data_IF_315804608325
#
_entry.id   IF_315804608325
#
_cell.length_a   1.000
_cell.length_b   1.000
_cell.length_c   1.000
_cell.angle_alpha   90.00
_cell.angle_beta   90.00
_cell.angle_gamma   90.00
#
_symmetry.space_group_name_H-M   'P 1'
#
loop_
_entity.id
_entity.type
_entity.pdbx_description
1 polymer ?
#
# COMPACT_ATOMS: atom_id res chain seq x y z
N UNK A 1 20.11 -16.89 13.28
CA UNK A 1 18.64 -16.00 13.09
C UNK A 1 17.56 -15.97 14.25
N UNK A 2 17.70 -17.45 14.96
CA UNK A 2 16.94 -16.77 16.45
C UNK A 2 16.79 -15.68 16.86
N UNK A 3 18.33 -15.01 16.75
CA UNK A 3 18.19 -13.54 17.29
C UNK A 3 17.43 -12.43 16.55
N UNK A 4 16.77 -12.82 15.33
CA UNK A 4 16.20 -11.82 14.92
C UNK A 4 14.50 -11.78 14.97
N UNK A 5 14.35 -12.98 16.04
CA UNK A 5 12.27 -13.18 16.11
C UNK A 5 12.09 -11.72 16.69
N UNK A 6 10.90 -11.62 16.22
CA UNK A 6 10.01 -10.39 17.05
C UNK A 6 11.09 -8.95 16.34
N UNK A 7 11.99 -9.21 15.38
CA UNK A 7 12.55 -8.21 15.37
C UNK A 7 12.11 -7.72 13.46
N UNK A 8 11.72 -6.50 13.49
CA UNK A 8 10.79 -6.15 12.00
C UNK A 8 12.09 -5.46 11.40
N UNK A 9 12.50 -5.36 9.87
CA UNK A 9 13.18 -4.32 9.13
C UNK A 9 12.43 -3.02 8.88
N UNK A 10 13.15 -2.09 9.34
CA UNK A 10 12.19 -1.12 9.53
C UNK A 10 13.28 0.23 8.64
N UNK A 11 14.47 -0.52 7.90
CA UNK A 11 15.29 0.27 6.65
C UNK A 11 15.91 -0.29 5.88
N UNK A 12 15.99 0.40 4.86
CA UNK A 12 17.06 -0.93 3.58
C UNK A 12 17.73 0.29 2.78
N UNK A 13 19.06 0.41 2.91
CA UNK A 13 20.00 1.56 2.14
C UNK A 13 21.24 1.01 1.54
N UNK A 14 21.55 1.62 0.50
CA UNK A 14 22.74 1.02 -0.07
C UNK A 14 23.73 1.93 0.69
N UNK A 15 24.95 1.42 1.23
CA UNK A 15 26.22 2.45 2.02
C UNK A 15 27.24 1.61 0.81
N UNK A 16 27.77 2.28 0.20
CA UNK A 16 29.25 2.21 -0.99
C UNK A 16 28.67 1.41 -1.67
N UNK A 17 29.35 -0.11 -1.58
CA UNK A 17 28.62 -1.27 -2.73
C UNK A 17 28.18 -2.05 -2.10
N UNK A 18 27.73 -1.93 -0.60
CA UNK A 18 27.04 -3.02 0.59
C UNK A 18 25.53 -2.86 0.84
N UNK A 19 24.41 -3.32 0.51
CA UNK A 19 23.01 -3.36 1.05
C UNK A 19 22.98 -3.68 2.59
N UNK A 20 22.73 -2.68 3.45
CA UNK A 20 22.13 -2.89 4.99
C UNK A 20 20.94 -2.50 4.70
N UNK A 21 20.37 -3.61 6.12
CA UNK A 21 19.35 -3.62 6.68
C UNK A 21 19.18 -3.25 8.50
N UNK A 22 18.46 -2.24 8.70
CA UNK A 22 18.07 -1.54 9.89
C UNK A 22 16.56 -2.05 10.27
N UNK A 23 16.92 -2.70 11.86
CA UNK A 23 15.86 -3.98 12.04
C UNK A 23 15.64 -2.93 13.64
N UNK A 24 14.49 -3.41 14.20
CA UNK A 24 13.76 -2.52 15.15
C UNK A 24 12.88 -3.55 16.03
N UNK A 25 13.02 -3.97 16.86
CA UNK A 25 12.18 -4.87 17.98
C UNK A 25 10.74 -4.43 18.90
N UNK A 26 9.66 -5.10 18.50
CA UNK A 26 8.53 -5.09 18.50
C UNK A 26 7.67 -5.80 19.46
N UNK A 27 8.44 -6.99 19.47
CA UNK A 27 7.67 -7.79 20.65
C UNK A 27 6.38 -8.40 19.93
N UNK A 28 5.39 -8.54 20.89
CA UNK A 28 3.93 -8.93 20.83
C UNK A 28 3.46 -7.47 20.00
N UNK A 29 3.92 -6.69 19.85
CA UNK A 29 3.50 -5.28 19.68
C UNK A 29 2.61 -5.49 18.12
N UNK A 30 1.11 -5.37 18.16
CA UNK A 30 0.12 -5.22 17.27
C UNK A 30 0.53 -3.65 16.75
N UNK A 31 0.40 -4.08 15.01
CA UNK A 31 0.79 -3.18 14.31
C UNK A 31 -0.45 -2.68 13.63
N UNK A 32 -1.42 -1.97 14.47
CA UNK A 32 -2.36 -1.24 14.47
C UNK A 32 -2.53 0.40 13.84
N UNK A 33 -1.48 1.09 13.89
CA UNK A 33 -1.03 2.20 13.26
C UNK A 33 -1.24 2.05 11.79
N UNK A 34 -1.88 3.82 11.18
CA UNK A 34 -2.41 3.74 9.79
C UNK A 34 -1.16 3.68 8.94
N UNK A 35 0.03 3.24 9.43
CA UNK A 35 1.13 3.48 8.19
C UNK A 35 2.50 2.87 8.87
N UNK A 36 3.18 1.80 8.41
CA UNK A 36 4.15 1.48 8.81
C UNK A 36 4.88 1.80 10.02
N UNK A 37 5.81 3.58 8.96
CA UNK A 37 6.19 4.48 9.85
C UNK A 37 5.97 4.95 11.32
N UNK A 38 4.53 5.03 11.13
CA UNK A 38 3.97 5.48 12.47
C UNK A 38 4.28 4.26 13.91
N UNK A 39 4.06 3.23 13.53
CA UNK A 39 4.47 2.02 14.17
C UNK A 39 6.12 2.43 14.56
N UNK A 40 7.18 2.18 13.72
CA UNK A 40 8.21 2.38 13.67
C UNK A 40 8.62 3.41 14.79
N UNK A 41 7.63 4.61 14.78
CA UNK A 41 8.47 5.72 15.22
C UNK A 41 7.92 5.72 16.88
N UNK A 42 6.77 4.98 16.71
CA UNK A 42 6.78 4.56 18.42
C UNK A 42 7.09 3.76 19.07
N UNK A 43 7.87 2.68 18.61
CA UNK A 43 8.86 1.36 18.71
C UNK A 43 9.86 1.62 18.74
N UNK A 44 10.52 2.45 18.11
CA UNK A 44 11.80 3.60 18.31
C UNK A 44 12.18 4.09 19.48
N UNK A 45 10.80 4.52 20.02
CA UNK A 45 10.82 5.52 21.67
C UNK A 45 10.81 4.54 22.81
N UNK A 46 10.60 3.19 22.40
CA UNK A 46 11.35 2.00 23.40
C UNK A 46 12.33 2.14 23.59
N UNK A 47 12.61 2.16 25.53
CA UNK A 47 14.07 2.00 26.13
C UNK A 47 14.96 0.75 25.34
N UNK A 48 14.76 -0.04 25.19
CA UNK A 48 15.06 -1.45 24.56
C UNK A 48 15.56 -0.92 23.17
N UNK A 49 15.01 -0.35 22.47
CA UNK A 49 15.00 0.02 20.73
C UNK A 49 16.24 1.17 21.27
N UNK A 50 16.57 1.96 21.99
CA UNK A 50 16.61 2.70 21.92
C UNK A 50 18.01 2.76 22.94
N UNK A 51 18.46 1.50 23.21
CA UNK A 51 19.54 0.89 24.13
C UNK A 51 20.09 -0.19 23.03
N UNK A 52 19.61 -0.74 22.36
CA UNK A 52 19.75 -2.00 21.11
C UNK A 52 19.39 -1.89 19.77
N UNK A 53 20.23 -1.21 19.45
CA UNK A 53 20.68 -1.09 17.53
C UNK A 53 20.82 -2.61 17.06
N UNK A 54 20.36 -2.65 15.81
CA UNK A 54 20.33 -3.74 15.24
C UNK A 54 20.40 -3.78 13.45
N UNK A 55 21.83 -3.80 13.10
CA UNK A 55 22.32 -3.58 11.72
C UNK A 55 22.60 -5.09 11.24
N UNK A 56 22.19 -5.23 9.82
CA UNK A 56 22.79 -6.70 8.98
C UNK A 56 23.07 -6.22 7.66
N UNK A 57 23.90 -7.09 7.04
CA UNK A 57 23.97 -7.45 5.61
C UNK A 57 22.47 -7.55 4.93
N UNK A 58 21.92 -7.25 3.41
CA UNK A 58 20.96 -7.90 2.99
C UNK A 58 21.41 -8.96 2.72
N UNK A 59 21.78 -9.91 2.94
CA UNK A 59 21.94 -11.52 2.54
C UNK A 59 21.29 -12.51 3.94
N UNK A 60 20.99 -11.48 4.78
CA UNK A 60 20.18 -12.15 5.93
C UNK A 60 18.39 -12.24 5.74
N UNK A 61 18.22 -11.09 5.01
CA UNK A 61 16.73 -11.36 4.21
C UNK A 61 17.10 -12.51 2.98
N UNK A 62 17.68 -12.37 2.08
CA UNK A 62 17.81 -13.22 1.35
C UNK A 62 17.90 -14.62 1.76
N UNK A 63 18.36 -14.95 3.14
CA UNK A 63 18.78 -16.37 3.52
C UNK A 63 17.71 -16.06 4.70
N UNK A 64 16.29 -15.92 4.79
CA UNK A 64 15.39 -15.68 5.53
C UNK A 64 14.73 -17.45 5.89
N UNK A 65 15.26 -17.89 7.41
CA UNK A 65 14.36 -19.12 7.64
C UNK A 65 13.61 -19.16 8.80
N UNK A 66 13.02 -18.11 9.36
CA UNK A 66 12.10 -17.82 10.62
C UNK A 66 10.86 -18.33 9.93
N UNK A 67 9.87 -19.23 10.59
CA UNK A 67 8.67 -19.56 10.22
C UNK A 67 7.74 -17.97 9.83
N UNK A 68 7.00 -17.96 8.76
CA UNK A 68 5.90 -16.68 8.61
C UNK A 68 5.05 -17.44 7.90
N UNK A 69 3.88 -16.28 8.04
CA UNK A 69 2.72 -16.14 6.72
C UNK A 69 3.33 -15.68 6.02
N UNK A 70 3.30 -16.42 4.70
CA UNK A 70 3.21 -16.22 3.29
C UNK A 70 1.99 -14.54 3.26
N UNK A 71 2.20 -13.99 2.23
CA UNK A 71 1.50 -12.52 2.05
C UNK A 71 0.26 -13.13 1.19
N UNK A 72 -0.99 -13.23 2.06
CA UNK A 72 -2.34 -12.99 1.67
C UNK A 72 -3.03 -12.03 0.81
N UNK A 73 -2.41 -10.80 0.79
CA UNK A 73 -3.48 -9.71 -0.20
C UNK A 73 -2.29 -9.04 -0.46
N UNK A 74 -2.36 -8.22 -1.73
CA UNK A 74 -1.91 -7.00 -2.11
C UNK A 74 -2.70 -5.91 -2.31
N UNK A 75 -2.23 -4.76 -1.32
CA UNK A 75 -3.25 -3.35 -1.54
C UNK A 75 -2.76 -2.12 -2.59
N UNK A 76 -2.72 -2.15 -3.65
CA UNK A 76 -2.62 -1.34 -4.48
C UNK A 76 -3.63 0.25 -4.42
N UNK A 77 -2.65 1.12 -4.59
CA UNK A 77 -3.79 2.17 -4.84
C UNK A 77 -3.08 3.41 -5.59
N UNK A 78 -4.57 4.36 -6.35
CA UNK A 78 -4.01 5.68 -6.47
C UNK A 78 -3.71 6.62 -5.63
N UNK A 79 -3.51 6.34 -4.47
CA UNK A 79 -3.19 7.57 -3.62
C UNK A 79 -4.66 8.06 -3.12
N UNK A 80 -4.90 8.67 -1.88
CA UNK A 80 -5.83 9.51 -1.47
C UNK A 80 -7.34 8.80 -1.55
N UNK A 81 -7.71 7.57 -1.81
CA UNK A 81 -9.14 6.55 -2.41
C UNK A 81 -9.15 5.52 -1.44
N UNK A 82 -8.72 5.91 -0.06
CA UNK A 82 -9.46 5.08 0.94
C UNK A 82 -8.60 3.80 1.15
N UNK A 83 -7.64 3.18 0.95
CA UNK A 83 -6.68 2.37 0.84
C UNK A 83 -6.91 2.05 2.37
N UNK A 84 -6.11 3.39 2.71
CA UNK A 84 -5.84 3.47 4.43
C UNK A 84 -6.73 2.73 5.13
N UNK A 85 -8.12 3.11 4.79
CA UNK A 85 -9.27 2.43 5.59
C UNK A 85 -9.10 1.24 5.64
N UNK A 86 -9.28 0.47 4.23
CA UNK A 86 -9.36 -1.06 4.56
C UNK A 86 -8.12 -1.42 5.43
N UNK A 87 -6.89 -0.39 4.98
CA UNK A 87 -5.87 -1.09 6.26
C UNK A 87 -6.13 -1.24 7.83
N UNK A 88 -6.77 -0.33 7.87
CA UNK A 88 -7.21 -0.05 9.44
C UNK A 88 -8.24 -0.72 10.01
N UNK A 89 -9.29 -1.12 8.66
CA UNK A 89 -10.76 -2.24 9.01
C UNK A 89 -9.59 -3.58 9.29
N UNK A 90 -8.74 -4.00 8.82
CA UNK A 90 -8.03 -5.44 9.03
C UNK A 90 -7.24 -5.28 9.93
N UNK A 91 -6.53 -3.94 10.40
CA UNK A 91 -5.76 -3.97 11.43
C UNK A 91 -6.25 -4.08 12.86
N UNK A 92 -7.99 -4.41 12.40
CA UNK A 92 -8.94 -4.53 13.74
C UNK A 92 -8.96 -5.46 14.81
N UNK A 93 -7.95 -6.99 13.34
CA UNK A 93 -8.18 -8.23 13.67
C UNK A 93 -7.46 -8.75 14.25
N UNK A 94 -7.14 -10.15 15.17
CA UNK A 94 -6.22 -10.33 15.90
C UNK A 94 -5.74 -11.35 15.17
N UNK A 95 -6.37 -11.72 14.20
CA UNK A 95 -5.68 -13.05 13.05
C UNK A 95 -4.63 -11.99 11.59
N UNK A 96 -4.75 -10.83 11.84
CA UNK A 96 -4.24 -10.03 10.45
C UNK A 96 -2.81 -9.19 10.85
N UNK A 97 -1.96 -9.47 10.19
CA UNK A 97 -0.79 -8.60 10.19
C UNK A 97 -0.94 -7.37 9.27
N UNK A 98 -1.18 -6.11 9.00
CA UNK A 98 -1.28 -5.38 7.86
C UNK A 98 0.05 -4.57 8.41
N UNK A 99 0.49 -4.08 7.10
CA UNK A 99 1.88 -3.90 6.85
C UNK A 99 1.61 -2.67 5.36
N UNK A 100 1.70 -1.39 6.48
CA UNK A 100 1.17 -0.31 5.12
C UNK A 100 2.54 0.51 4.76
N UNK A 101 2.58 0.71 3.41
CA UNK A 101 3.75 1.48 2.54
C UNK A 101 4.79 1.28 3.89
N UNK A 102 5.30 0.21 3.68
CA UNK A 102 6.77 0.13 4.30
C UNK A 102 8.02 0.87 3.47
N UNK A 103 8.42 1.69 4.49
CA UNK A 103 10.16 2.03 3.47
C UNK A 103 11.03 0.85 2.84
N UNK A 104 11.24 -0.20 3.78
CA UNK A 104 12.28 -0.86 2.98
C UNK A 104 11.80 -1.60 1.86
N UNK A 105 10.29 -2.20 1.82
CA UNK A 105 9.56 -2.82 0.15
C UNK A 105 9.97 -1.55 -0.81
N UNK A 106 9.75 -0.52 -0.39
CA UNK A 106 10.45 0.48 -2.05
C UNK A 106 11.85 0.50 -1.99
N UNK A 107 12.59 0.56 -0.74
CA UNK A 107 13.81 0.40 -1.42
C UNK A 107 14.31 -0.75 -2.16
N UNK A 108 13.68 -1.76 -2.19
CA UNK A 108 13.67 -2.95 -2.48
C UNK A 108 13.36 -3.08 -4.36
N UNK A 109 11.95 -2.51 -3.89
CA UNK A 109 11.25 -2.40 -5.21
C UNK A 109 12.47 -2.00 -6.46
N UNK A 110 12.62 -0.50 -6.14
CA UNK A 110 12.68 0.45 -7.02
C UNK A 110 14.89 0.43 -6.58
N UNK A 111 15.27 0.38 -6.06
CA UNK A 111 16.83 -0.40 -5.76
C UNK A 111 17.21 -0.72 -6.82
N UNK A 112 18.38 -0.48 -7.44
CA UNK A 112 19.39 -0.81 -8.78
C UNK A 112 20.27 -1.83 -7.92
N UNK A 113 19.11 -3.63 -7.42
CA UNK A 113 20.20 -4.65 -7.31
C UNK A 113 20.20 -5.77 -8.40
N UNK A 114 20.72 -7.00 -8.44
CA UNK A 114 20.53 -7.89 -9.15
C UNK A 114 19.83 -8.01 -9.09
N UNK A 115 18.87 -8.67 -10.31
CA UNK A 115 17.23 -9.08 -10.25
C UNK A 115 17.13 -10.95 -9.24
N UNK A 116 17.79 -11.55 -9.30
CA UNK A 116 17.86 -12.79 -8.25
C UNK A 116 18.24 -12.24 -6.81
N UNK A 117 19.10 -11.69 -6.47
CA UNK A 117 19.19 -10.78 -5.24
C UNK A 117 17.97 -9.94 -4.54
N UNK A 118 17.20 -9.59 -5.68
CA UNK A 118 16.53 -8.59 -5.16
C UNK A 118 15.08 -9.18 -5.07
N UNK A 119 15.08 -10.53 -5.77
CA UNK A 119 13.78 -11.51 -5.85
C UNK A 119 13.77 -12.43 -4.07
N UNK A 120 15.33 -12.46 -3.69
CA UNK A 120 15.32 -13.20 -2.96
C UNK A 120 14.98 -12.44 -1.43
N UNK A 121 15.58 -11.24 -1.31
CA UNK A 121 15.59 -10.48 -0.46
C UNK A 121 13.88 -9.57 -0.21
N UNK A 122 13.51 -9.69 -1.32
CA UNK A 122 11.68 -9.52 -1.32
C UNK A 122 10.86 -10.46 -0.46
N UNK A 123 11.42 -11.87 -0.87
CA UNK A 123 10.48 -13.10 -0.37
C UNK A 123 11.21 -13.02 1.03
N UNK A 124 12.39 -12.59 1.68
CA UNK A 124 12.77 -12.46 2.81
C UNK A 124 12.45 -11.65 4.00
N UNK A 125 11.89 -10.28 3.13
CA UNK A 125 11.42 -9.35 4.24
C UNK A 125 9.81 -9.26 4.26
N UNK A 126 9.40 -10.11 3.18
CA UNK A 126 7.82 -10.36 3.32
C UNK A 126 7.49 -11.65 4.50
N UNK A 127 8.79 -11.96 4.47
CA UNK A 127 8.60 -13.08 4.99
C UNK A 127 9.08 -12.75 6.58
N UNK A 128 10.47 -11.44 6.76
CA UNK A 128 10.15 -11.32 8.20
C UNK A 128 8.88 -10.28 8.54
N UNK A 129 8.09 -9.55 7.75
CA UNK A 129 6.43 -9.25 8.16
C UNK A 129 5.89 -10.45 8.28
N UNK A 130 6.07 -11.31 8.03
CA UNK A 130 4.59 -12.68 8.19
C UNK A 130 5.20 -13.39 9.17
N UNK A 131 5.97 -12.98 10.64
CA UNK A 131 6.12 -13.45 11.74
C UNK A 131 5.32 -13.48 12.47
N UNK A 132 4.76 -15.06 12.95
CA UNK A 132 3.65 -14.75 13.97
C UNK A 132 4.43 -14.38 15.30
N UNK A 133 3.90 -13.03 15.85
CA UNK A 133 4.65 -12.45 16.94
C UNK A 133 3.76 -12.33 18.67
N UNK A 134 2.48 -12.92 18.12
CA UNK A 134 1.36 -13.08 18.93
C UNK A 134 0.52 -14.42 19.06
N UNK A 135 1.11 -15.05 18.06
CA UNK A 135 0.51 -16.40 17.57
C UNK A 135 -0.73 -16.94 17.72
N UNK A 136 -1.81 -15.89 17.13
CA UNK A 136 -3.08 -15.94 16.39
C UNK A 136 -2.96 -15.30 15.19
N UNK A 137 -1.80 -15.01 14.62
CA UNK A 137 -2.14 -13.93 13.42
C UNK A 137 -2.14 -15.39 12.12
N UNK A 138 -2.51 -15.38 11.14
CA UNK A 138 -2.91 -16.20 10.44
C UNK A 138 -3.07 -15.31 8.65
N UNK A 139 -2.73 -14.15 8.69
CA UNK A 139 -3.06 -13.56 7.62
C UNK A 139 -2.04 -11.90 7.63
N UNK A 140 -1.12 -12.03 6.43
CA UNK A 140 -0.36 -10.81 5.88
C UNK A 140 -0.84 -10.32 4.94
N UNK A 141 -1.28 -8.70 5.04
CA UNK A 141 -1.85 -7.82 3.85
C UNK A 141 -0.66 -6.55 3.94
N UNK A 142 -0.37 -6.95 2.97
CA UNK A 142 0.77 -5.40 2.47
C UNK A 142 0.20 -4.57 1.55
N UNK A 143 -0.23 -3.28 1.68
CA UNK A 143 -0.40 -2.05 1.18
C UNK A 143 0.95 -1.29 1.01
N UNK A 144 0.46 -1.00 -0.64
CA UNK A 144 1.83 -0.48 -1.53
C UNK A 144 1.87 1.11 -1.18
N UNK A 145 3.06 1.23 -1.07
CA UNK A 145 3.10 3.07 -2.21
C UNK A 145 2.22 3.38 -3.16
N UNK A 146 1.63 4.33 -3.84
CA UNK A 146 0.38 4.12 -4.39
C UNK A 146 1.14 4.29 -5.93
N UNK A 147 3.28 4.59 -5.68
CA UNK A 147 4.12 4.97 -6.99
C UNK A 147 4.64 3.03 -7.28
N UNK A 148 4.10 2.52 -6.36
CA UNK A 148 4.65 0.98 -6.55
C UNK A 148 4.12 -0.01 -7.59
N UNK A 149 2.76 0.63 -8.39
CA UNK A 149 2.21 0.39 -9.15
C UNK A 149 2.50 -0.11 -10.35
N UNK A 150 3.92 0.53 -10.84
CA UNK A 150 4.76 0.22 -11.75
C UNK A 150 5.40 -1.01 -11.50
N UNK A 151 6.02 -1.42 -10.20
CA UNK A 151 6.74 -2.77 -9.57
C UNK A 151 5.62 -4.17 -9.52
N UNK A 152 4.98 -3.87 -9.87
CA UNK A 152 3.78 -5.44 -9.09
C UNK A 152 3.84 -6.04 -10.09
N UNK A 153 4.32 -6.23 -11.48
CA UNK A 153 5.00 -7.10 -12.07
C UNK A 153 6.16 -8.36 -11.25
N UNK A 154 7.02 -7.18 -10.69
CA UNK A 154 8.02 -8.10 -10.38
C UNK A 154 7.46 -9.19 -8.75
N UNK A 155 6.47 -8.23 -8.18
CA UNK A 155 6.27 -8.56 -6.80
C UNK A 155 5.05 -10.14 -7.48
N UNK A 156 4.80 -9.96 -8.68
CA UNK A 156 3.35 -11.20 -9.12
C UNK A 156 5.21 -12.00 -9.43
N UNK A 157 6.13 -12.03 -10.08
CA UNK A 157 7.21 -13.12 -9.82
C UNK A 157 7.23 -13.56 -8.79
N UNK A 158 7.59 -13.20 -7.52
CA UNK A 158 7.80 -13.49 -6.56
C UNK A 158 6.63 -14.09 -5.68
N UNK A 159 5.53 -13.70 -6.14
CA UNK A 159 4.06 -14.11 -5.75
C UNK A 159 3.09 -14.42 -5.94
N UNK A 160 2.86 -15.59 -7.56
CA UNK A 160 2.21 -15.44 -8.10
C UNK A 160 0.59 -15.69 -8.01
N UNK A 161 0.87 -16.67 -6.60
CA UNK A 161 -0.62 -16.96 -6.14
C UNK A 161 -1.31 -16.12 -5.53
N UNK A 162 -0.90 -15.00 -5.56
CA UNK A 162 -1.12 -14.12 -3.70
C UNK A 162 -2.50 -12.97 -4.55
N UNK A 163 -3.58 -13.05 -4.09
CA UNK A 163 -4.31 -11.99 -4.85
C UNK A 163 -4.17 -10.55 -4.52
N UNK A 164 -4.49 -9.56 -5.39
CA UNK A 164 -3.79 -8.07 -4.87
C UNK A 164 -4.94 -7.35 -5.51
N UNK A 165 -5.51 -6.12 -5.04
CA UNK A 165 -6.51 -4.91 -5.87
C UNK A 165 -6.16 -3.58 -5.83
N UNK A 166 -6.48 -2.87 -6.87
CA UNK A 166 -6.60 -1.71 -7.20
C UNK A 166 -7.16 -0.74 -6.81
N UNK A 167 -7.17 0.19 -5.50
CA UNK A 167 -8.39 0.96 -5.08
C UNK A 167 -8.07 2.13 -5.82
N UNK A 168 -8.92 3.21 -6.08
CA UNK A 168 -9.08 4.05 -7.39
C UNK A 168 -10.33 4.92 -6.45
N UNK A 169 -10.37 6.05 -6.73
CA UNK A 169 -11.42 7.07 -6.60
C UNK A 169 -11.77 8.41 -7.73
N UNK A 170 -12.87 8.92 -7.69
CA UNK A 170 -12.94 9.80 -8.79
C UNK A 170 -11.87 10.96 -8.58
N UNK A 171 -10.71 10.92 -10.07
CA UNK A 171 -9.51 11.48 -10.51
C UNK A 171 -9.79 13.08 -9.79
N UNK A 172 -10.40 13.87 -9.72
CA UNK A 172 -10.56 15.15 -9.43
C UNK A 172 -10.63 15.22 -8.14
N UNK A 173 -11.62 14.48 -7.34
CA UNK A 173 -11.40 14.58 -5.76
C UNK A 173 -9.88 14.16 -5.51
N UNK A 174 -8.93 13.18 -5.71
CA UNK A 174 -7.14 12.58 -5.76
C UNK A 174 -6.75 14.07 -5.73
N UNK A 175 -6.98 14.62 -7.15
CA UNK A 175 -6.05 15.76 -7.42
C UNK A 175 -6.50 16.88 -6.65
N UNK A 176 -7.43 17.36 -6.32
CA UNK A 176 -7.94 18.42 -5.28
C UNK A 176 -7.06 18.02 -3.59
N UNK A 177 -7.10 16.69 -3.73
CA UNK A 177 -6.66 16.60 -1.97
C UNK A 177 -5.29 16.64 -2.08
N UNK A 178 -4.75 16.03 -3.10
CA UNK A 178 -3.20 16.64 -3.47
C UNK A 178 -2.75 18.09 -3.45
N UNK A 179 -3.46 18.84 -4.21
CA UNK A 179 -3.65 20.26 -3.97
C UNK A 179 -3.48 21.03 -2.83
N UNK A 180 -4.23 20.41 -2.20
CA UNK A 180 -4.62 21.04 -0.44
C UNK A 180 -3.08 20.24 0.64
N UNK A 181 -2.13 18.77 -0.03
CA UNK A 181 -1.68 18.54 0.75
C UNK A 181 -1.07 17.39 -0.10
N UNK A 182 -0.30 17.28 -0.93
CA UNK A 182 1.30 16.99 -1.77
C UNK A 182 0.98 15.12 -1.01
N UNK A 183 0.81 14.38 -1.99
CA UNK A 183 2.09 13.53 -1.07
C UNK A 183 3.29 12.93 -1.73
N UNK A 184 3.88 12.55 -1.01
CA UNK A 184 5.49 12.13 -1.92
C UNK A 184 5.79 12.07 -3.45
N UNK A 185 4.87 11.27 -4.00
CA UNK A 185 4.74 11.01 -5.07
C UNK A 185 4.41 12.43 -6.05
N UNK A 186 3.89 13.21 -5.37
CA UNK A 186 3.23 14.35 -6.23
C UNK A 186 3.98 15.51 -5.98
N UNK A 187 4.94 15.75 -5.42
CA UNK A 187 6.42 16.59 -5.19
C UNK A 187 7.56 15.91 -6.27
N UNK A 188 7.75 16.63 -7.16
CA UNK A 188 8.95 16.61 -8.29
C UNK A 188 10.13 15.87 -7.55
N UNK A 189 10.79 15.04 -8.07
CA UNK A 189 12.26 14.72 -7.60
C UNK A 189 12.10 13.97 -6.25
N UNK A 190 10.84 14.23 -5.30
CA UNK A 190 10.95 13.76 -3.80
C UNK A 190 11.10 12.37 -3.68
N UNK A 191 10.99 11.41 -4.68
CA UNK A 191 10.15 10.22 -4.91
C UNK A 191 11.79 9.43 -5.51
N UNK A 192 12.43 10.72 -6.03
CA UNK A 192 13.70 9.65 -7.22
C UNK A 192 12.50 9.36 -8.77
N UNK A 193 13.39 8.73 -9.27
CA UNK A 193 12.75 8.25 -10.85
C UNK A 193 11.54 7.14 -10.25
N UNK A 194 10.56 6.61 -10.94
CA UNK A 194 9.96 6.14 -10.55
C UNK A 194 9.01 5.89 -12.06
N UNK A 195 8.03 4.52 -12.24
CA UNK A 195 7.32 4.18 -13.13
C UNK A 195 6.41 5.14 -13.24
N UNK A 196 5.87 6.20 -12.70
CA UNK A 196 4.80 7.27 -13.04
C UNK A 196 5.64 8.67 -13.51
N UNK A 197 6.86 8.73 -14.05
CA UNK A 197 7.52 10.27 -14.59
C UNK A 197 7.26 10.14 -16.38
N UNK A 198 6.59 10.85 -16.32
CA UNK A 198 5.99 11.48 -17.94
C UNK A 198 7.80 12.05 -18.69
N UNK A 199 7.17 11.86 -19.80
CA UNK A 199 8.52 12.45 -21.39
C UNK A 199 8.28 14.04 -21.09
N UNK A 200 6.95 14.86 -20.45
CA UNK A 200 6.86 15.85 -20.25
C UNK A 200 7.37 16.61 -19.69
N UNK A 201 8.05 18.17 -19.13
CA UNK A 201 8.06 18.76 -18.53
C UNK A 201 6.48 19.24 -18.22
N UNK A 202 6.54 19.45 -17.11
CA UNK A 202 5.26 20.14 -16.57
C UNK A 202 5.71 21.54 -15.81
N UNK A 203 4.94 22.49 -16.74
CA UNK A 203 4.52 23.86 -16.37
C UNK A 203 3.98 23.78 -15.72
N UNK A 204 3.05 23.57 -14.40
CA UNK A 204 2.46 23.41 -13.32
C UNK A 204 2.22 22.62 -12.42
N UNK A 205 1.92 22.80 -11.07
CA UNK A 205 2.01 21.66 -10.34
C UNK A 205 0.48 21.03 -10.27
N UNK A 206 -0.59 21.66 -11.20
CA UNK A 206 -1.56 21.43 -11.84
C UNK A 206 -1.24 19.75 -12.79
N UNK A 207 -0.40 20.69 -13.71
CA UNK A 207 -0.41 19.81 -14.73
C UNK A 207 0.77 18.13 -14.42
N UNK A 208 1.57 18.66 -13.30
CA UNK A 208 1.94 17.55 -12.99
C UNK A 208 1.47 16.30 -11.52
N UNK A 209 0.50 16.68 -10.82
CA UNK A 209 -0.34 16.20 -10.64
C UNK A 209 -1.21 15.16 -11.36
N UNK A 210 -1.85 15.82 -12.21
CA UNK A 210 -2.62 15.00 -13.21
C UNK A 210 -2.04 14.30 -14.40
N UNK A 211 -1.04 14.57 -14.47
CA UNK A 211 0.32 13.68 -15.42
C UNK A 211 0.34 12.58 -14.44
N UNK A 212 0.85 12.66 -13.26
CA UNK A 212 0.98 11.03 -12.21
C UNK A 212 0.00 10.60 -11.77
N UNK A 213 -1.10 11.47 -12.00
CA UNK A 213 -2.44 10.73 -11.44
C UNK A 213 -2.91 9.71 -12.71
N UNK A 214 -2.84 10.26 -13.98
CA UNK A 214 -2.79 9.63 -15.27
C UNK A 214 -2.49 8.20 -15.21
N UNK A 215 -1.00 8.72 -15.19
CA UNK A 215 0.13 7.34 -14.97
C UNK A 215 -0.39 6.33 -14.24
N UNK A 216 -0.78 6.59 -12.88
CA UNK A 216 -1.04 5.62 -12.18
C UNK A 216 -1.93 4.90 -12.34
N UNK A 217 -3.22 5.68 -13.11
CA UNK A 217 -4.52 5.00 -13.29
C UNK A 217 -4.07 3.97 -14.87
N UNK A 218 -3.72 4.67 -15.71
CA UNK A 218 -2.86 3.66 -16.46
C UNK A 218 -2.39 2.45 -16.28
N UNK A 219 -1.44 2.74 -15.90
CA UNK A 219 -0.86 1.28 -14.90
C UNK A 219 -2.03 0.24 -14.29
N UNK A 220 -2.88 0.96 -13.35
CA UNK A 220 -3.37 0.39 -12.45
C UNK A 220 -4.56 -0.57 -13.35
N UNK A 221 -4.87 0.05 -14.32
CA UNK A 221 -5.75 -0.67 -15.67
C UNK A 221 -5.23 -1.81 -16.52
N UNK A 222 -4.08 -1.45 -16.87
CA UNK A 222 -3.45 -2.51 -17.22
C UNK A 222 -3.15 -3.66 -16.80
N UNK A 223 -2.28 -3.17 -15.48
CA UNK A 223 -2.30 -4.49 -14.33
C UNK A 223 -3.34 -5.23 -14.33
N UNK A 224 -4.47 -4.94 -13.41
CA UNK A 224 -5.53 -5.34 -13.71
C UNK A 224 -5.95 -6.00 -14.49
N UNK A 225 -6.10 -5.98 -15.69
CA UNK A 225 -6.10 -6.73 -17.19
C UNK A 225 -5.37 -7.97 -17.31
N UNK A 226 -4.39 -7.09 -16.86
CA UNK A 226 -2.97 -8.34 -17.81
C UNK A 226 -2.68 -9.66 -16.28
N UNK A 227 -3.30 -8.55 -15.18
CA UNK A 227 -2.63 -10.22 -14.23
C UNK A 227 -3.09 -9.93 -12.83
N UNK A 228 -4.93 -10.33 -13.93
CA UNK A 228 -6.16 -10.41 -12.79
C UNK A 228 -6.65 -9.66 -11.30
N UNK A 229 -6.37 -8.20 -11.10
CA UNK A 229 -6.34 -7.64 -9.90
C UNK A 229 -7.93 -6.88 -10.04
N UNK A 230 -7.88 -7.23 -8.83
CA UNK A 230 -9.44 -6.47 -8.26
C UNK A 230 -9.32 -5.02 -8.38
N UNK A 231 -10.03 -4.57 -9.34
CA UNK A 231 -10.60 -2.91 -9.21
C UNK A 231 -11.44 -2.55 -7.84
N UNK A 232 -11.36 -1.67 -7.48
CA UNK A 232 -12.21 -0.94 -6.26
C UNK A 232 -12.38 0.36 -6.15
N UNK A 233 -13.35 0.54 -6.78
CA UNK A 233 -13.98 2.12 -6.41
C UNK A 233 -14.47 2.58 -4.78
N UNK A 234 -13.38 3.60 -4.17
CA UNK A 234 -13.35 3.85 -3.08
C UNK A 234 -15.07 4.30 -2.79
N UNK A 235 -16.26 4.32 -3.63
CA UNK A 235 -17.61 4.37 -3.53
C UNK A 235 -17.81 3.20 -2.53
N UNK A 236 -17.30 2.70 -2.77
CA UNK A 236 -18.24 1.22 -2.31
C UNK A 236 -17.50 0.94 -1.59
N UNK A 237 -16.57 1.90 -0.27
CA UNK A 237 -16.21 1.43 1.41
C UNK A 237 -17.12 2.03 1.94
N UNK A 238 -17.45 2.14 2.64
CA UNK A 238 -16.84 0.56 3.61
C UNK A 238 -17.63 -0.70 3.83
N UNK A 239 -19.28 -0.49 2.80
CA UNK A 239 -20.27 -1.32 2.60
C UNK A 239 -19.87 -2.70 2.17
N UNK A 240 -18.91 -2.84 0.75
CA UNK A 240 -17.98 -3.56 0.10
C UNK A 240 -17.61 -4.94 1.37
N UNK A 241 -16.91 -4.27 1.84
CA UNK A 241 -16.28 -5.07 3.59
C UNK A 241 -17.30 -6.42 4.01
N UNK A 242 -19.03 -6.07 3.92
CA UNK A 242 -19.49 -7.00 4.63
C UNK A 242 -19.91 -7.88 3.41
N UNK A 243 -19.06 -7.84 2.02
CA UNK A 243 -19.12 -8.78 0.77
C UNK A 243 -17.94 -9.31 0.17
N UNK A 244 -18.10 -8.89 -1.16
CA UNK A 244 -17.26 -9.69 -2.08
C UNK A 244 -15.28 -9.55 -1.64
N UNK A 245 -15.29 -8.24 -0.76
CA UNK A 245 -14.38 -7.57 0.03
C UNK A 245 -13.74 -8.95 1.25
N UNK A 246 -14.55 -8.88 2.02
CA UNK A 246 -14.49 -9.77 3.20
C UNK A 246 -13.86 -11.43 2.28
N UNK A 247 -14.57 -11.75 0.88
CA UNK A 247 -14.30 -12.95 0.47
C UNK A 247 -12.57 -12.89 0.15
N UNK A 248 -12.49 -11.85 -0.72
CA UNK A 248 -10.92 -11.39 -1.23
C UNK A 248 -10.25 -11.58 -0.02
N UNK A 249 -10.29 -11.05 1.35
CA UNK A 249 -9.56 -11.45 2.42
C UNK A 249 -9.62 -12.83 3.29
N UNK A 250 -10.11 -13.41 3.14
CA UNK A 250 -10.87 -15.03 3.52
C UNK A 250 -11.42 -14.49 5.38
N UNK A 251 -12.52 -13.69 5.10
CA UNK A 251 -12.89 -13.33 6.34
C UNK A 251 -14.08 -13.69 6.91
N UNK A 252 -14.09 -14.26 7.92
CA UNK A 252 -15.63 -15.25 8.64
C UNK A 252 -16.00 -13.97 8.87
N UNK A 253 -17.86 -14.79 9.22
CA UNK A 253 -18.32 -13.31 10.12
C UNK A 253 -18.04 -12.32 11.07
N UNK A 254 -17.04 -13.23 11.93
CA UNK A 254 -16.91 -12.25 13.25
C UNK A 254 -15.88 -11.53 12.90
N UNK A 255 -15.00 -12.13 11.92
CA UNK A 255 -13.88 -11.02 11.60
C UNK A 255 -14.46 -9.70 10.64
N UNK A 256 -15.54 -10.23 9.80
CA UNK A 256 -16.07 -8.77 8.87
C UNK A 256 -16.66 -7.79 9.91
N UNK A 257 -17.46 -8.50 10.81
CA UNK A 257 -18.23 -7.14 11.88
C UNK A 257 -16.93 -6.26 12.67
N UNK A 258 -15.99 -7.29 13.37
CA UNK A 258 -14.68 -6.72 13.81
C UNK A 258 -14.14 -5.76 13.04
N UNK A 259 -14.04 -6.17 11.14
CA UNK A 259 -13.54 -4.91 10.60
C UNK A 259 -14.60 -3.79 10.70
N UNK A 260 -15.78 -4.32 10.27
CA UNK A 260 -16.36 -2.99 9.82
C UNK A 260 -16.90 -1.84 10.98
N UNK A 261 -16.73 -2.29 12.13
CA UNK A 261 -16.63 -1.63 13.53
C UNK A 261 -15.56 -0.23 13.40
N UNK A 262 -14.89 -0.73 12.57
CA UNK A 262 -13.21 0.39 12.36
C UNK A 262 -13.86 1.44 11.56
N UNK A 263 -14.67 1.41 10.56
CA UNK A 263 -15.08 1.80 9.60
C UNK A 263 -15.76 3.65 9.69
N UNK A 264 -16.30 3.72 11.10
CA UNK A 264 -17.10 5.05 11.52
C UNK A 264 -15.83 6.00 12.07
N UNK A 265 -14.69 5.40 11.93
CA UNK A 265 -13.70 6.51 12.48
C UNK A 265 -12.73 7.13 11.41
N UNK A 266 -12.28 8.21 11.09
CA UNK A 266 -11.21 8.72 10.28
C UNK A 266 -9.80 8.02 10.39
N UNK A 267 -9.75 7.40 8.83
CA UNK A 267 -8.91 6.34 8.88
C UNK A 267 -6.91 6.69 9.21
N UNK A 268 -6.78 8.08 9.12
CA UNK A 268 -5.81 8.55 9.61
C UNK A 268 -5.60 9.32 10.67
N UNK A 269 -6.78 9.43 11.41
CA UNK A 269 -7.28 10.23 12.61
C UNK A 269 -8.10 9.42 13.20
N UNK A 270 -7.86 8.14 13.71
CA UNK A 270 -8.97 7.49 14.71
C UNK A 270 -9.74 8.27 15.54
N UNK A 271 -8.91 9.05 15.94
CA UNK A 271 -9.89 9.57 17.37
C UNK A 271 -10.64 11.03 17.05
N UNK A 272 -11.04 11.16 15.83
CA UNK A 272 -11.52 11.89 14.83
C UNK A 272 -13.19 10.77 14.12
N UNK A 273 -14.19 11.57 14.02
CA UNK A 273 -15.24 11.07 13.22
C UNK A 273 -14.61 11.05 11.54
N UNK A 274 -15.05 10.06 10.65
CA UNK A 274 -15.31 10.50 9.59
C UNK A 274 -16.32 11.47 8.97
N UNK A 275 -16.13 12.72 7.86
CA UNK A 275 -16.72 13.44 7.23
C UNK A 275 -16.74 13.26 5.43
N UNK A 276 -17.45 12.75 4.89
CA UNK A 276 -17.32 12.79 3.05
C UNK A 276 -17.34 14.39 2.98
N UNK A 277 -16.52 14.62 2.25
CA UNK A 277 -15.43 15.49 1.76
C UNK A 277 -15.43 15.68 -0.12
N UNK A 278 -16.83 15.15 -0.49
CA UNK A 278 -16.61 14.79 -1.95
C UNK A 278 -16.85 16.45 -2.62
N UNK A 279 -18.15 16.45 -2.11
CA UNK A 279 -18.95 18.33 -2.91
C UNK A 279 -17.70 18.63 -2.77
N UNK A 280 -17.21 19.33 -1.70
CA UNK A 280 -16.07 20.73 -1.31
C UNK A 280 -15.10 20.22 -1.91
N UNK A 281 -14.38 19.44 -2.21
CA UNK A 281 -13.62 18.73 -3.34
C UNK A 281 -14.04 19.82 -4.73
N UNK A 282 -15.20 18.62 -5.12
CA UNK A 282 -15.86 19.34 -6.37
C UNK A 282 -15.86 20.51 -6.56
N UNK A 283 -15.81 21.54 -5.51
CA UNK A 283 -15.77 22.80 -5.72
C UNK A 283 -14.79 23.95 -5.06
N UNK A 284 -14.37 23.22 -4.53
CA UNK A 284 -12.72 23.77 -4.92
C UNK A 284 -11.79 23.92 -5.94
N UNK A 285 -11.78 22.59 -6.77
CA UNK A 285 -11.42 22.87 -7.91
C UNK A 285 -11.44 23.51 -8.82
N UNK A 286 -10.00 24.44 -9.67
CA UNK A 286 -10.15 25.53 -10.68
C UNK A 286 -10.59 24.25 -11.97
N UNK A 287 -10.97 25.68 -13.14
CA UNK A 287 -11.20 25.12 -14.42
C UNK A 287 -10.19 24.38 -15.04
N UNK A 288 -9.06 24.98 -14.69
CA UNK A 288 -7.50 24.24 -15.31
C UNK A 288 -6.76 22.64 -14.60
N UNK A 289 -7.44 23.02 -13.12
CA UNK A 289 -7.07 21.66 -12.83
C UNK A 289 -8.02 20.49 -13.58
N UNK A 290 -9.45 20.41 -13.37
CA UNK A 290 -10.72 20.36 -13.70
C UNK A 290 -10.08 19.41 -16.13
N UNK A 291 -9.56 20.47 -16.69
CA UNK A 291 -9.59 20.31 -18.00
C UNK A 291 -7.96 19.15 -17.87
N UNK A 292 -7.41 19.68 -17.21
CA UNK A 292 -6.17 18.37 -17.17
C UNK A 292 -6.22 17.51 -16.55
N UNK A 293 -6.84 17.52 -15.37
CA UNK A 293 -7.10 15.97 -14.59
C UNK A 293 -7.92 15.15 -15.59
N UNK A 294 -9.06 15.98 -16.33
CA UNK A 294 -10.33 15.09 -17.13
C UNK A 294 -9.37 14.62 -18.74
N UNK A 295 -8.77 15.57 -18.88
CA UNK A 295 -8.07 15.30 -20.28
C UNK A 295 -7.28 13.57 -20.04
N UNK A 296 -6.15 13.72 -18.85
CA UNK A 296 -5.39 13.00 -18.67
C UNK A 296 -5.57 11.60 -17.88
N UNK A 297 -7.13 11.81 -17.46
CA UNK A 297 -7.33 10.52 -16.40
C UNK A 297 -8.86 10.00 -16.68
N UNK A 298 -9.52 10.82 -17.79
CA UNK A 298 -10.70 9.78 -17.97
C UNK A 298 -10.74 8.86 -18.34
N UNK A 299 -10.38 8.69 -19.67
CA UNK A 299 -10.00 7.68 -20.14
C UNK A 299 -10.09 5.82 -19.66
N UNK A 300 -8.59 6.01 -18.50
CA UNK A 300 -8.78 5.41 -17.35
C UNK A 300 -9.74 5.13 -16.67
N UNK A 301 -10.00 6.31 -16.13
CA UNK A 301 -11.06 6.05 -15.24
C UNK A 301 -12.16 5.03 -15.37
N UNK A 302 -12.65 5.59 -16.60
CA UNK A 302 -14.06 4.85 -17.32
C UNK A 302 -13.76 3.56 -17.38
N UNK A 303 -12.62 2.89 -18.18
CA UNK A 303 -12.29 1.70 -18.56
C UNK A 303 -12.04 0.53 -17.02
N UNK A 304 -11.26 1.51 -15.86
CA UNK A 304 -11.54 0.98 -14.60
C UNK A 304 -13.15 0.24 -14.22
N UNK A 305 -13.96 1.99 -14.57
CA UNK A 305 -15.35 1.39 -13.77
C UNK A 305 -16.32 0.48 -14.71
N UNK A 306 -15.73 -0.22 -15.91
CA UNK A 306 -16.47 -1.04 -16.61
C UNK A 306 -15.36 -2.28 -16.09
N UNK A 307 -14.38 -2.31 -16.31
CA UNK A 307 -13.68 -3.76 -15.77
C UNK A 307 -14.16 -3.95 -14.51
N UNK A 308 -14.80 -3.34 -13.45
CA UNK A 308 -14.88 -3.30 -12.10
C UNK A 308 -16.61 -4.10 -11.86
N UNK A 309 -16.95 -3.64 -13.05
CA UNK A 309 -18.42 -3.60 -13.45
C UNK A 309 -18.77 -5.70 -13.48
N UNK A 310 -17.88 -5.84 -14.76
CA UNK A 310 -18.01 -6.75 -15.41
C UNK A 310 -17.44 -7.69 -14.39
N UNK A 311 -16.45 -7.65 -13.73
CA UNK A 311 -16.01 -8.65 -12.47
C UNK A 311 -17.10 -9.11 -11.18
N UNK A 312 -17.66 -7.57 -11.50
CA UNK A 312 -19.17 -8.29 -10.49
C UNK A 312 -20.33 -8.96 -10.87
N UNK A 313 -20.56 -9.05 -12.31
CA UNK A 313 -21.68 -9.75 -13.03
C UNK A 313 -20.71 -10.74 -13.07
N UNK A 314 -19.39 -11.61 -13.30
CA UNK A 314 -18.71 -12.39 -13.35
C UNK A 314 -19.18 -13.49 -12.06
N UNK A 315 -19.38 -13.00 -10.54
CA UNK A 315 -19.39 -13.79 -9.17
C UNK A 315 -20.96 -14.44 -9.52
N UNK A 316 -20.89 -15.77 -9.03
CA UNK A 316 -21.65 -16.19 -8.47
C UNK A 316 -22.56 -15.68 -7.44
N UNK A 317 -24.07 -15.27 -7.49
CA UNK A 317 -24.15 -14.70 -6.08
C UNK A 317 -24.41 -15.60 -4.32
#
# INVERSE_FOLDING_TARGET
>A
MDSLKDWLPIRIWQEAEAWRVDWCWFGDRKLDQPFFRDAVDEALRLPFNQAFRRETSLAVLCEWKLPAIEPTAFVYHASRCGSTLIGQMLAQLDEAIVISEPPPLDALLRGALDPAVRKAALRGLLAAYGQTRRGTEQKLVIKLDAWNIGELPLLRECFPQVPWMFVYREPLEIAVSHIRRAGMHMVPDLIGRSSLDGESQDDSREDYIAQRLGRTLELGLEHCRALNGLPLNYRELPGVMDGYLADFFGLDTPQRNKALSAAGRHAKQPAQAFVADSQDKQREATERLRERVEYRTRASYDALEVSRSERRSCRPA
#
